data_IF_501552974574
#
_entry.id   IF_501552974574
#
_cell.length_a   1.000
_cell.length_b   1.000
_cell.length_c   1.000
_cell.angle_alpha   90.00
_cell.angle_beta   90.00
_cell.angle_gamma   90.00
#
_symmetry.space_group_name_H-M   'P 1'
#
loop_
_entity.id
_entity.type
_entity.pdbx_description
1 polymer ?
#
# COMPACT_ATOMS: atom_id res chain seq x y z
N UNK A 1 -11.31 26.60 6.57
CA UNK A 1 -11.55 25.42 5.44
C UNK A 1 -13.23 24.94 5.06
N UNK A 2 -14.33 25.37 4.44
CA UNK A 2 -15.33 25.47 4.96
C UNK A 2 -15.87 24.40 3.95
N UNK A 3 -16.27 23.04 4.75
CA UNK A 3 -16.35 21.67 3.91
C UNK A 3 -18.00 21.63 3.47
N UNK A 4 -18.93 22.58 3.66
CA UNK A 4 -19.93 22.31 3.71
C UNK A 4 -20.97 22.68 2.19
N UNK A 5 -20.29 22.83 1.28
CA UNK A 5 -20.71 23.25 0.54
C UNK A 5 -19.48 22.35 -1.25
N UNK A 6 -19.37 20.93 -0.87
CA UNK A 6 -18.71 20.24 -2.14
C UNK A 6 -19.94 19.52 -2.18
N UNK A 7 -20.28 19.51 -3.52
CA UNK A 7 -21.80 18.64 -4.24
C UNK A 7 -21.10 17.91 -4.57
N UNK A 8 -20.35 16.58 -3.99
CA UNK A 8 -19.68 15.58 -4.48
C UNK A 8 -21.32 14.98 -4.80
N UNK A 9 -21.23 14.65 -6.39
CA UNK A 9 -21.85 13.47 -6.88
C UNK A 9 -21.96 11.85 -6.55
N UNK A 10 -22.51 11.39 -6.46
CA UNK A 10 -22.35 9.52 -6.02
C UNK A 10 -21.07 9.20 -6.72
N UNK A 11 -20.97 9.23 -7.97
CA UNK A 11 -20.02 8.89 -8.95
C UNK A 11 -18.75 9.50 -8.38
N UNK A 12 -18.48 11.07 -7.52
CA UNK A 12 -17.36 11.00 -6.74
C UNK A 12 -17.28 10.35 -5.33
N UNK A 13 -18.13 10.23 -5.08
CA UNK A 13 -17.67 9.39 -3.51
C UNK A 13 -17.32 8.36 -4.15
N UNK A 14 -17.58 6.89 -5.26
CA UNK A 14 -17.06 5.84 -4.76
C UNK A 14 -16.16 5.69 -5.53
N UNK A 15 -15.17 6.68 -6.05
CA UNK A 15 -13.76 7.37 -6.66
C UNK A 15 -12.94 7.27 -5.17
N UNK A 16 -12.99 8.00 -4.12
CA UNK A 16 -13.09 8.18 -2.99
C UNK A 16 -12.67 6.42 -1.97
N UNK A 17 -13.42 6.00 -2.33
CA UNK A 17 -13.79 4.76 -1.66
C UNK A 17 -12.45 3.23 -2.29
N UNK A 18 -12.66 3.66 -3.59
CA UNK A 18 -11.65 2.68 -4.30
C UNK A 18 -10.39 3.42 -3.99
N UNK A 19 -10.08 5.00 -3.63
CA UNK A 19 -8.59 4.86 -3.58
C UNK A 19 -8.55 4.98 -1.52
N UNK A 20 -9.29 4.80 -0.74
CA UNK A 20 -9.08 4.46 0.26
C UNK A 20 -8.63 3.01 0.68
N UNK A 21 -9.37 1.97 -0.16
CA UNK A 21 -9.12 0.69 -0.25
C UNK A 21 -7.73 0.36 -0.75
N UNK A 22 -7.22 1.05 -1.78
CA UNK A 22 -5.81 0.82 -2.15
C UNK A 22 -4.88 1.04 -1.65
N UNK A 23 -5.40 2.40 -0.32
CA UNK A 23 -4.29 2.87 0.36
C UNK A 23 -4.12 1.66 1.67
N UNK A 24 -5.34 1.39 2.31
CA UNK A 24 -5.41 0.71 3.47
C UNK A 24 -4.91 -0.75 2.86
N UNK A 25 -4.62 -1.16 1.27
CA UNK A 25 -4.06 -2.37 1.21
C UNK A 25 -2.75 -2.47 0.92
N UNK A 26 -1.71 -1.09 0.46
CA UNK A 26 -0.49 -0.87 0.72
C UNK A 26 -0.17 -0.60 1.90
N UNK A 27 -0.82 -0.37 2.67
CA UNK A 27 -0.39 0.09 3.92
C UNK A 27 -0.16 -1.07 4.72
N UNK A 28 -0.93 -2.12 4.64
CA UNK A 28 -0.98 -3.45 5.19
C UNK A 28 0.16 -4.12 5.22
N UNK A 29 0.34 -4.28 3.74
CA UNK A 29 1.52 -4.85 3.08
C UNK A 29 2.83 -4.05 3.40
N UNK A 30 2.90 -2.72 3.38
CA UNK A 30 4.38 -2.51 3.95
C UNK A 30 4.26 -2.42 5.42
N UNK A 31 3.52 -2.23 6.45
CA UNK A 31 3.48 -2.70 7.90
C UNK A 31 3.62 -4.19 7.87
N UNK A 32 3.04 -5.21 7.27
CA UNK A 32 3.54 -6.22 7.50
C UNK A 32 5.08 -6.83 7.23
N UNK A 33 5.74 -6.08 5.93
CA UNK A 33 7.03 -6.16 5.36
C UNK A 33 8.15 -5.79 6.67
N UNK A 34 7.12 -4.74 7.30
CA UNK A 34 8.30 -4.05 8.82
C UNK A 34 7.92 -4.64 9.65
N UNK A 35 6.58 -5.45 10.32
CA UNK A 35 6.95 -6.19 11.70
C UNK A 35 8.08 -7.55 11.12
N UNK A 36 7.71 -7.79 10.22
CA UNK A 36 8.95 -8.90 9.21
C UNK A 36 10.33 -8.86 9.57
N UNK A 37 10.43 -7.51 8.98
CA UNK A 37 12.06 -6.96 8.91
C UNK A 37 11.84 -6.81 10.39
N UNK A 38 11.41 -6.64 11.28
CA UNK A 38 11.85 -6.36 13.35
C UNK A 38 11.21 -8.07 13.76
N UNK A 39 10.71 -8.82 13.34
CA UNK A 39 10.58 -10.26 14.44
C UNK A 39 11.86 -10.98 13.15
N UNK A 40 12.06 -10.66 12.38
CA UNK A 40 12.96 -11.80 11.48
C UNK A 40 14.24 -11.30 11.69
N UNK A 41 14.61 -10.29 11.70
CA UNK A 41 16.17 -9.57 12.32
C UNK A 41 16.92 -9.52 11.08
N UNK A 42 16.53 -10.81 10.09
CA UNK A 42 17.91 -10.41 8.92
C UNK A 42 17.19 -11.64 7.82
N UNK A 43 16.99 -10.53 6.23
CA UNK A 43 16.52 -11.67 5.39
C UNK A 43 15.49 -10.65 4.57
N UNK A 44 15.20 -10.71 3.34
CA UNK A 44 14.51 -10.13 2.38
C UNK A 44 13.52 -10.85 2.60
N UNK A 45 12.15 -9.49 2.77
CA UNK A 45 11.07 -10.18 2.33
C UNK A 45 10.34 -11.05 1.29
N UNK A 46 10.00 -12.46 1.76
CA UNK A 46 9.79 -13.55 1.01
C UNK A 46 8.46 -13.14 -0.07
N UNK A 47 8.50 -12.39 -0.16
CA UNK A 47 7.35 -11.12 -1.25
C UNK A 47 7.25 -10.66 -2.25
N UNK A 48 9.06 -10.66 -3.15
CA UNK A 48 9.48 -9.64 -4.46
C UNK A 48 8.88 -10.29 -5.13
N UNK A 49 7.80 -9.36 -5.99
CA UNK A 49 7.27 -9.61 -7.31
C UNK A 49 7.99 -9.20 -8.00
N UNK A 50 8.87 -10.32 -8.82
CA UNK A 50 9.68 -10.57 -10.33
C UNK A 50 8.81 -10.24 -11.68
N UNK A 51 9.15 -9.33 -12.02
CA UNK A 51 8.17 -9.17 -13.57
C UNK A 51 8.96 -9.47 -14.30
N UNK A 52 8.57 -10.50 -15.63
CA UNK A 52 9.49 -11.11 -16.18
C UNK A 52 10.22 -9.71 -17.33
N UNK A 53 9.53 -8.51 -17.25
CA UNK A 53 10.60 -7.36 -18.20
C UNK A 53 11.18 -6.31 -16.98
N UNK A 54 11.31 -6.48 -16.19
CA UNK A 54 12.97 -6.19 -15.84
C UNK A 54 12.60 -5.20 -14.10
N UNK A 55 11.24 -5.28 -13.25
CA UNK A 55 11.47 -5.08 -12.07
C UNK A 55 11.26 -6.42 -11.17
N UNK A 56 12.02 -5.97 -10.36
CA UNK A 56 13.02 -6.61 -9.03
C UNK A 56 12.62 -5.81 -8.03
N UNK A 57 11.86 -6.16 -7.45
CA UNK A 57 11.24 -5.37 -6.07
C UNK A 57 11.57 -6.32 -4.70
N UNK A 58 13.05 -5.72 -4.32
CA UNK A 58 13.65 -6.70 -2.84
C UNK A 58 13.25 -5.65 -2.22
N UNK A 59 12.58 -5.91 -0.94
CA UNK A 59 12.22 -5.38 0.30
C UNK A 59 13.81 -5.93 0.87
N UNK A 60 14.60 -5.32 1.02
CA UNK A 60 15.84 -6.18 2.09
C UNK A 60 15.86 -5.14 3.50
N UNK A 61 15.45 -5.80 4.47
CA UNK A 61 15.65 -5.82 6.01
C UNK A 61 17.14 -5.68 6.66
N UNK A 62 17.71 -4.33 6.81
CA UNK A 62 19.03 -4.05 7.62
C UNK A 62 18.11 -3.14 8.59
#
# INVERSE_FOLDING_TARGET
MDYRNLSISEEEAWFLVFIAVLLALGATVVLGAAIWCVVKGHGSFTGGVKWDSGIQIHIECK
#
